data_IF_419281180856
#
_entry.id   IF_419281180856
#
_cell.length_a   1.000
_cell.length_b   1.000
_cell.length_c   1.000
_cell.angle_alpha   90.00
_cell.angle_beta   90.00
_cell.angle_gamma   90.00
#
_symmetry.space_group_name_H-M   'P 1'
#
loop_
_entity.id
_entity.type
_entity.pdbx_description
1 polymer ?
#
# COMPACT_ATOMS: atom_id res chain seq x y z
N UNK A 1 -6.91 -4.05 28.91
CA UNK A 1 -6.25 -5.58 29.15
C UNK A 1 -4.57 -4.20 28.80
N UNK A 2 -3.45 -4.21 29.35
CA UNK A 2 -2.62 -4.04 29.40
C UNK A 2 -1.72 -4.59 27.70
N UNK A 3 -1.05 -4.13 26.70
CA UNK A 3 -0.72 -4.29 25.50
C UNK A 3 0.82 -5.80 25.85
N UNK A 4 1.51 -5.60 27.12
CA UNK A 4 2.19 -6.81 27.45
C UNK A 4 1.75 -8.16 27.82
N UNK A 5 0.36 -8.38 28.12
CA UNK A 5 -0.33 -8.93 28.89
C UNK A 5 -1.24 -10.08 27.05
N UNK A 6 -1.57 -9.12 26.05
CA UNK A 6 -1.21 -9.88 24.74
C UNK A 6 -0.29 -10.55 23.91
N UNK A 7 0.29 -9.55 24.06
CA UNK A 7 1.83 -10.30 23.49
C UNK A 7 2.72 -11.91 24.81
N UNK A 8 2.56 -11.91 25.25
CA UNK A 8 2.82 -13.09 26.08
C UNK A 8 1.82 -13.96 25.87
N UNK A 9 0.72 -13.55 25.74
CA UNK A 9 -0.23 -14.62 25.00
C UNK A 9 -0.59 -15.05 23.91
N UNK A 10 -0.58 -14.04 22.95
CA UNK A 10 0.10 -14.53 21.73
C UNK A 10 1.05 -15.44 21.43
N UNK A 11 2.49 -15.12 22.04
CA UNK A 11 3.71 -15.91 22.19
C UNK A 11 3.11 -17.90 22.65
N UNK A 12 2.25 -17.58 23.89
CA UNK A 12 2.16 -18.92 24.65
C UNK A 12 1.16 -19.58 23.45
N UNK A 13 0.30 -19.23 22.57
CA UNK A 13 -0.47 -19.71 21.94
C UNK A 13 0.58 -20.01 20.91
N UNK A 14 1.42 -19.66 20.05
CA UNK A 14 2.12 -19.92 18.98
C UNK A 14 3.58 -20.41 19.36
N UNK A 15 3.68 -20.97 20.47
CA UNK A 15 4.27 -22.16 21.19
C UNK A 15 3.86 -23.44 21.44
N UNK A 16 2.42 -23.32 21.47
CA UNK A 16 1.50 -24.72 21.57
C UNK A 16 1.11 -25.20 20.38
N UNK A 17 0.72 -24.20 19.47
CA UNK A 17 0.26 -24.65 18.04
C UNK A 17 1.03 -23.94 16.54
N UNK A 18 2.39 -24.23 16.51
CA UNK A 18 3.24 -23.38 15.84
C UNK A 18 2.49 -23.39 14.30
N UNK A 19 1.49 -24.17 13.53
CA UNK A 19 0.78 -24.32 12.99
C UNK A 19 -0.80 -23.00 12.77
N UNK A 20 -0.64 -22.68 14.14
CA UNK A 20 -1.67 -21.16 14.08
C UNK A 20 -0.67 -20.23 14.36
N UNK A 21 0.62 -20.26 14.31
CA UNK A 21 1.58 -19.09 14.24
C UNK A 21 1.27 -17.60 12.88
N UNK A 22 1.29 -16.38 13.15
CA UNK A 22 0.78 -15.87 12.25
C UNK A 22 1.51 -15.99 10.85
N UNK A 23 3.17 -16.68 11.05
CA UNK A 23 4.14 -16.43 10.07
C UNK A 23 4.14 -18.00 9.48
N UNK A 24 3.40 -19.03 9.89
CA UNK A 24 2.50 -20.08 9.62
C UNK A 24 1.60 -20.05 8.49
N UNK A 25 0.68 -19.33 8.74
CA UNK A 25 -0.50 -18.92 7.47
C UNK A 25 0.03 -18.25 6.79
N UNK A 26 0.80 -17.47 6.67
CA UNK A 26 1.37 -16.58 5.92
C UNK A 26 2.06 -17.25 5.11
N UNK A 27 2.82 -18.34 5.45
CA UNK A 27 3.83 -19.60 4.44
C UNK A 27 2.92 -19.81 3.73
N UNK A 28 1.95 -20.41 4.67
CA UNK A 28 0.73 -21.40 3.70
C UNK A 28 0.38 -20.76 2.69
N UNK A 29 -0.46 -18.91 3.13
CA UNK A 29 -1.22 -18.59 2.09
C UNK A 29 -0.34 -18.29 1.31
N UNK A 30 1.30 -17.75 1.25
CA UNK A 30 2.04 -17.61 0.02
C UNK A 30 2.32 -18.46 -1.12
N UNK A 31 2.12 -20.24 -0.76
CA UNK A 31 2.46 -21.20 -1.70
C UNK A 31 1.26 -21.58 -2.50
N UNK A 32 -0.35 -21.58 -1.91
CA UNK A 32 -0.76 -22.12 -2.68
C UNK A 32 -1.14 -21.08 -4.23
N UNK A 33 -1.63 -22.43 -4.84
CA UNK A 33 -0.72 -21.87 -6.74
C UNK A 33 -2.61 -21.28 -7.35
N UNK A 34 -3.20 -20.00 -6.13
CA UNK A 34 -4.52 -19.66 -6.65
C UNK A 34 -4.68 -18.99 -8.15
N UNK A 35 -3.33 -18.95 -8.28
CA UNK A 35 -3.51 -17.71 -9.56
C UNK A 35 -3.71 -18.96 -10.66
N UNK A 36 -2.64 -20.40 -10.72
CA UNK A 36 -2.86 -21.51 -11.53
C UNK A 36 -4.19 -22.06 -11.81
N UNK A 37 -5.03 -22.17 -10.45
CA UNK A 37 -5.93 -22.85 -10.31
C UNK A 37 -7.40 -21.78 -10.76
N UNK A 38 -7.17 -20.75 -10.24
CA UNK A 38 -8.21 -19.37 -11.02
C UNK A 38 -8.04 -19.38 -12.02
N UNK A 39 -6.87 -19.24 -13.01
CA UNK A 39 -6.87 -18.77 -14.44
C UNK A 39 -7.45 -20.65 -14.94
N UNK A 40 -7.29 -21.45 -14.47
CA UNK A 40 -7.79 -22.63 -15.04
C UNK A 40 -9.24 -23.10 -15.11
N UNK A 41 -10.09 -22.49 -14.26
CA UNK A 41 -11.78 -22.31 -13.21
C UNK A 41 -12.15 -21.02 -14.68
N UNK A 42 -11.47 -20.18 -14.38
CA UNK A 42 -11.93 -18.98 -14.97
C UNK A 42 -11.91 -19.15 -17.02
N UNK A 43 -11.26 -19.71 -17.09
CA UNK A 43 -11.08 -20.43 -19.05
C UNK A 43 -12.20 -21.44 -19.18
N UNK A 44 -12.24 -22.70 -18.18
CA UNK A 44 -12.79 -23.77 -18.89
C UNK A 44 -14.13 -23.83 -18.10
N UNK A 45 -14.55 -23.16 -16.99
CA UNK A 45 -15.82 -23.80 -15.72
C UNK A 45 -16.89 -22.47 -16.20
N UNK A 46 -16.54 -21.17 -16.34
CA UNK A 46 -17.24 -19.67 -15.41
C UNK A 46 -18.18 -19.48 -16.76
N UNK A 47 -19.42 -20.13 -17.08
CA UNK A 47 -20.41 -19.82 -18.29
C UNK A 47 -22.08 -19.87 -17.89
N UNK A 48 -22.96 -18.86 -17.96
CA UNK A 48 -24.10 -18.22 -17.43
C UNK A 48 -23.56 -16.92 -16.66
N UNK A 49 -24.89 -16.62 -15.95
CA UNK A 49 -25.21 -15.87 -15.25
C UNK A 49 -24.83 -14.94 -14.23
N UNK A 50 -23.65 -16.00 -13.33
CA UNK A 50 -22.64 -15.78 -12.20
C UNK A 50 -21.92 -15.43 -12.53
N UNK A 51 -21.00 -15.24 -14.23
CA UNK A 51 -19.63 -14.85 -14.43
C UNK A 51 -19.35 -13.87 -14.26
N UNK A 52 -19.80 -12.42 -13.87
CA UNK A 52 -19.66 -11.32 -12.98
C UNK A 52 -18.95 -11.46 -11.55
N UNK A 53 -19.99 -11.94 -10.73
CA UNK A 53 -19.43 -12.08 -9.61
C UNK A 53 -18.38 -13.09 -9.52
N UNK A 54 -18.55 -14.20 -10.02
CA UNK A 54 -18.01 -14.97 -9.82
C UNK A 54 -16.22 -14.79 -10.09
N UNK A 55 -15.95 -13.71 -11.46
CA UNK A 55 -14.89 -13.48 -12.04
C UNK A 55 -14.16 -12.36 -10.82
N UNK A 56 -15.40 -11.58 -10.50
CA UNK A 56 -15.03 -10.59 -9.20
C UNK A 56 -14.19 -11.16 -8.44
N UNK A 57 -14.66 -12.01 -7.91
CA UNK A 57 -14.15 -12.75 -6.31
C UNK A 57 -13.08 -12.93 -7.00
N UNK A 58 -12.86 -13.91 -7.71
CA UNK A 58 -11.49 -14.42 -8.32
C UNK A 58 -10.32 -13.56 -8.59
N UNK A 59 -10.77 -12.60 -9.69
CA UNK A 59 -9.72 -11.32 -9.97
C UNK A 59 -9.49 -10.69 -8.19
N UNK A 60 -10.30 -10.64 -7.19
CA UNK A 60 -9.92 -10.03 -6.00
C UNK A 60 -9.02 -10.83 -5.19
N UNK A 61 -9.65 -12.28 -5.39
CA UNK A 61 -8.62 -13.64 -4.30
C UNK A 61 -7.16 -13.02 -5.03
N UNK A 62 -7.08 -12.90 -6.32
CA UNK A 62 -5.76 -13.18 -6.95
C UNK A 62 -4.94 -11.83 -6.90
N UNK A 63 -5.80 -10.78 -6.62
CA UNK A 63 -4.60 -9.77 -5.67
C UNK A 63 -4.31 -9.59 -4.64
N UNK A 64 -5.68 -10.01 -4.10
CA UNK A 64 -5.15 -10.50 -1.94
C UNK A 64 -4.05 -11.27 -2.10
N UNK A 65 -3.96 -12.59 -3.02
CA UNK A 65 -2.74 -13.87 -2.80
C UNK A 65 -1.72 -13.03 -3.10
N UNK A 66 -1.55 -11.99 -3.47
CA UNK A 66 0.06 -10.98 -3.81
C UNK A 66 0.12 -10.56 -2.39
N UNK A 67 -0.32 -9.86 -1.24
CA UNK A 67 -0.18 -9.57 0.10
C UNK A 67 0.84 -10.63 0.87
N UNK A 68 0.49 -11.83 0.82
CA UNK A 68 1.31 -12.80 1.50
C UNK A 68 2.91 -13.19 1.03
N UNK A 69 2.66 -13.08 -0.43
CA UNK A 69 4.24 -13.19 -0.95
C UNK A 69 4.98 -11.85 -0.78
N UNK A 70 4.46 -10.96 -1.04
CA UNK A 70 5.16 -9.56 -1.13
C UNK A 70 5.54 -9.35 0.71
N UNK A 71 4.57 -9.78 1.58
CA UNK A 71 5.56 -9.63 3.47
C UNK A 71 6.75 -10.25 3.39
N UNK A 72 6.70 -12.21 2.20
CA UNK A 72 7.27 -12.83 2.47
C UNK A 72 8.92 -12.03 2.41
N UNK A 73 8.56 -11.57 0.90
CA UNK A 73 9.91 -10.73 0.14
C UNK A 73 10.58 -9.63 1.05
N UNK A 74 9.44 -8.71 1.97
CA UNK A 74 9.92 -8.05 3.00
C UNK A 74 10.14 -8.85 4.23
N UNK A 75 9.87 -9.59 4.79
CA UNK A 75 10.64 -10.04 5.54
C UNK A 75 11.80 -10.36 5.61
N UNK A 76 12.52 -11.31 4.36
CA UNK A 76 13.53 -11.66 4.04
C UNK A 76 14.50 -10.62 3.87
N UNK A 77 14.08 -9.39 3.02
CA UNK A 77 14.44 -8.19 2.40
C UNK A 77 14.94 -7.54 3.45
N UNK A 78 14.05 -7.36 4.75
CA UNK A 78 14.21 -6.74 6.10
C UNK A 78 15.36 -7.57 6.94
N UNK A 79 15.99 -8.56 6.59
CA UNK A 79 16.85 -9.07 7.52
C UNK A 79 18.55 -8.79 7.20
N UNK A 80 18.11 -8.44 6.42
CA UNK A 80 19.59 -7.54 5.57
C UNK A 80 20.00 -6.65 6.36
N UNK A 81 21.33 -6.20 6.40
CA UNK A 81 22.22 -5.31 7.35
C UNK A 81 22.04 -3.74 6.62
N UNK A 82 22.09 -3.80 5.71
CA UNK A 82 22.19 -2.71 4.88
C UNK A 82 20.97 -1.69 4.87
N UNK A 83 20.99 -0.53 5.53
CA UNK A 83 20.56 0.53 5.68
C UNK A 83 19.58 0.92 4.49
N UNK A 84 20.22 1.74 3.35
CA UNK A 84 19.67 1.77 2.00
C UNK A 84 18.35 1.05 1.17
N UNK A 85 18.53 -0.44 1.74
CA UNK A 85 17.64 -1.76 1.55
C UNK A 85 16.69 -1.73 1.94
N UNK A 86 16.68 -1.16 3.38
CA UNK A 86 15.37 -0.46 4.08
C UNK A 86 14.38 0.56 3.57
N UNK A 87 15.56 1.49 3.22
CA UNK A 87 14.71 2.64 2.44
C UNK A 87 14.27 2.49 1.32
N UNK A 88 14.61 1.97 0.65
CA UNK A 88 14.27 0.98 -0.85
C UNK A 88 13.13 0.83 -0.83
N UNK A 89 13.06 -0.62 -0.07
CA UNK A 89 12.00 -1.77 0.49
C UNK A 89 10.29 -0.99 0.83
N UNK A 90 10.87 0.10 1.52
CA UNK A 90 9.85 0.91 2.40
C UNK A 90 8.95 1.45 1.07
N UNK A 91 10.15 2.58 0.34
CA UNK A 91 9.14 2.84 -0.93
C UNK A 91 9.06 2.24 -1.84
N UNK A 92 8.89 1.14 -2.37
CA UNK A 92 8.99 -0.01 -3.20
C UNK A 92 7.22 -0.61 -2.34
N UNK A 93 7.19 -0.73 -1.05
CA UNK A 93 5.90 -0.81 -0.77
C UNK A 93 4.92 -0.08 -0.73
N UNK A 94 5.02 1.22 -0.67
CA UNK A 94 4.00 2.33 -0.90
C UNK A 94 3.78 2.75 -2.09
N UNK A 95 4.87 2.69 -3.32
CA UNK A 95 4.23 2.25 -4.75
C UNK A 95 3.42 1.04 -4.81
N UNK A 96 3.92 -0.13 -4.26
CA UNK A 96 3.12 -1.32 -4.61
C UNK A 96 1.75 -0.88 -4.01
N UNK A 97 1.53 -0.28 -2.38
CA UNK A 97 0.19 0.05 -2.07
C UNK A 97 -0.47 0.70 -2.54
N UNK A 98 0.12 1.87 -3.47
CA UNK A 98 -0.41 2.70 -4.29
C UNK A 98 -0.90 1.98 -5.64
N UNK A 99 -0.51 1.13 -5.66
CA UNK A 99 -0.96 0.15 -7.34
C UNK A 99 -1.77 -0.77 -7.27
N UNK A 100 -1.79 -1.20 -6.05
CA UNK A 100 -2.67 -2.47 -5.57
C UNK A 100 -4.42 -1.32 -5.27
N UNK A 101 -4.02 0.03 -4.78
CA UNK A 101 -5.44 0.74 -4.64
C UNK A 101 -5.91 1.46 -5.90
N UNK A 102 -5.45 1.66 -6.96
CA UNK A 102 -5.61 2.06 -8.27
C UNK A 102 -5.98 1.08 -8.84
N UNK A 103 -5.75 -0.39 -9.01
CA UNK A 103 -5.89 -1.13 -9.40
C UNK A 103 -7.51 -1.53 -8.78
N UNK A 104 -7.65 -1.82 -7.49
CA UNK A 104 -8.72 -1.48 -6.81
C UNK A 104 -10.06 -0.81 -7.02
N UNK A 105 -9.74 0.59 -7.30
CA UNK A 105 -10.40 1.53 -7.55
C UNK A 105 -10.77 1.18 -9.24
N UNK A 106 -10.10 1.00 -9.83
CA UNK A 106 -10.49 0.88 -11.34
C UNK A 106 -11.38 -0.63 -11.95
N UNK A 107 -11.42 -1.99 -10.93
CA UNK A 107 -12.03 -2.58 -10.68
C UNK A 107 -13.19 -2.55 -10.03
N UNK A 108 -13.26 -1.91 -9.23
CA UNK A 108 -14.31 -1.46 -8.91
C UNK A 108 -15.41 -0.27 -9.56
N UNK A 109 -15.13 0.12 -10.02
CA UNK A 109 -15.30 1.24 -11.58
C UNK A 109 -16.16 0.21 -12.33
N UNK A 110 -15.65 -0.52 -12.69
CA UNK A 110 -16.02 -1.42 -13.78
C UNK A 110 -17.09 -1.84 -13.20
N UNK A 111 -17.33 -2.68 -11.79
CA UNK A 111 -18.40 -3.08 -11.38
C UNK A 111 -19.55 -2.18 -10.65
N UNK A 112 -19.34 -1.09 -10.65
CA UNK A 112 -19.96 -0.13 -11.15
C UNK A 112 -21.06 0.37 -12.32
N UNK A 113 -20.36 0.32 -12.76
CA UNK A 113 -21.04 0.67 -14.37
C UNK A 113 -21.53 -0.83 -14.76
N UNK A 114 -21.46 -1.93 -14.52
CA UNK A 114 -22.08 -2.35 -14.73
C UNK A 114 -23.06 -3.07 -13.69
N UNK A 115 -23.29 -2.53 -12.69
CA UNK A 115 -24.48 -2.57 -11.79
C UNK A 115 -25.53 -1.48 -12.09
N UNK A 116 -24.96 -0.18 -13.15
CA UNK A 116 -25.95 0.63 -13.80
C UNK A 116 -26.55 0.02 -14.85
N UNK A 117 -25.83 -0.64 -15.42
CA UNK A 117 -26.15 -1.13 -16.58
C UNK A 117 -27.63 -2.78 -16.17
N UNK A 118 -26.78 -3.61 -15.62
CA UNK A 118 -27.80 -4.10 -14.99
C UNK A 118 -29.25 -3.71 -14.53
N UNK A 119 -29.36 -2.54 -13.58
CA UNK A 119 -30.55 -1.67 -12.60
C UNK A 119 -31.07 -1.46 -14.27
N UNK A 120 -30.56 -0.81 -14.66
CA UNK A 120 -31.31 0.14 -16.20
C UNK A 120 -32.37 -1.08 -17.16
N UNK A 121 -31.16 -2.18 -17.52
CA UNK A 121 -31.86 -3.66 -18.09
C UNK A 121 -32.79 -3.90 -17.69
N UNK A 122 -33.04 -4.14 -15.81
CA UNK A 122 -34.05 -4.31 -15.20
C UNK A 122 -35.38 -3.85 -15.09
N UNK A 123 -35.17 -2.30 -15.50
CA UNK A 123 -36.44 -1.45 -15.98
C UNK A 123 -37.19 -1.47 -17.24
N UNK A 124 -36.49 -2.21 -17.97
CA UNK A 124 -36.55 -2.20 -19.53
C UNK A 124 -37.09 -3.84 -20.09
N UNK A 125 -38.49 -3.06 -20.93
CA UNK A 125 -39.30 -4.57 -21.15
C UNK A 125 -38.35 -5.25 -22.32
N UNK A 126 -38.20 -6.86 -22.40
CA UNK A 126 -37.22 -7.29 -23.21
C UNK A 126 -36.05 -6.74 -23.05
N UNK A 127 -35.59 -5.92 -22.44
CA UNK A 127 -34.02 -6.11 -22.33
C UNK A 127 -33.05 -7.72 -21.38
N UNK A 128 -32.31 -8.50 -21.88
CA UNK A 128 -31.72 -9.44 -21.14
C UNK A 128 -30.32 -8.76 -20.94
N UNK A 129 -29.99 -8.93 -20.05
CA UNK A 129 -29.00 -8.47 -19.28
C UNK A 129 -27.89 -9.99 -19.49
N UNK A 130 -27.74 -10.37 -20.39
CA UNK A 130 -26.38 -11.50 -20.99
C UNK A 130 -25.03 -10.99 -21.10
N UNK A 131 -24.31 -11.49 -19.95
CA UNK A 131 -23.03 -11.09 -19.50
C UNK A 131 -21.83 -11.78 -20.46
N UNK A 132 -22.89 -12.39 -21.82
CA UNK A 132 -21.96 -13.30 -22.46
C UNK A 132 -21.96 -12.57 -23.71
N UNK A 133 -21.13 -12.34 -24.37
CA UNK A 133 -20.84 -12.73 -26.09
C UNK A 133 -20.61 -13.94 -26.72
N UNK A 134 -22.12 -14.17 -26.52
CA UNK A 134 -22.20 -15.55 -27.29
C UNK A 134 -23.19 -14.72 -28.29
N UNK A 135 -23.18 -15.54 -29.78
CA UNK A 135 -23.72 -15.02 -31.01
C UNK A 135 -25.36 -15.34 -30.93
N UNK A 136 -25.52 -14.18 -31.35
CA UNK A 136 -27.43 -14.01 -31.97
C UNK A 136 -27.77 -12.15 -31.61
N UNK A 137 -28.23 -12.15 -32.84
CA UNK A 137 -29.66 -10.77 -33.08
C UNK A 137 -28.34 -9.21 -32.90
N UNK A 138 -27.66 -9.27 -33.82
CA UNK A 138 -27.47 -7.66 -33.88
C UNK A 138 -28.55 -6.73 -34.59
N UNK A 139 -29.54 -7.02 -34.39
CA UNK A 139 -30.57 -5.82 -34.53
C UNK A 139 -31.14 -5.39 -33.33
N UNK A 140 -31.38 -6.77 -32.28
CA UNK A 140 -31.73 -6.33 -31.30
C UNK A 140 -30.70 -5.66 -29.70
N UNK A 141 -29.84 -5.61 -30.28
CA UNK A 141 -28.47 -5.35 -29.27
C UNK A 141 -28.46 -4.33 -29.67
N UNK A 142 -28.55 -3.31 -30.56
CA UNK A 142 -27.94 -1.86 -30.94
C UNK A 142 -28.92 -0.84 -30.01
N UNK A 143 -30.37 -1.22 -29.99
CA UNK A 143 -31.04 -0.32 -29.46
C UNK A 143 -31.10 -0.66 -27.86
N UNK A 144 -30.79 -1.93 -27.12
CA UNK A 144 -30.64 -1.99 -25.69
C UNK A 144 -29.35 -1.57 -25.25
N UNK A 145 -27.82 -0.92 -26.42
CA UNK A 145 -26.70 -0.47 -25.51
C UNK A 145 -26.90 1.20 -25.26
N UNK A 146 -27.83 1.58 -26.78
CA UNK A 146 -28.29 3.56 -26.51
C UNK A 146 -29.19 3.36 -25.73
N UNK A 147 -30.18 3.02 -24.95
CA UNK A 147 -30.91 3.04 -23.89
C UNK A 147 -30.06 3.12 -22.59
N UNK A 148 -29.15 1.79 -22.50
CA UNK A 148 -28.41 1.67 -21.12
C UNK A 148 -27.20 3.23 -21.05
N UNK A 149 -26.72 3.22 -21.94
CA UNK A 149 -26.04 4.66 -21.92
C UNK A 149 -26.83 5.80 -21.43
N UNK A 150 -27.59 5.77 -21.84
CA UNK A 150 -28.88 7.32 -21.60
C UNK A 150 -29.35 6.91 -20.27
N UNK A 151 -29.49 5.57 -19.67
CA UNK A 151 -29.76 5.21 -17.92
C UNK A 151 -28.11 5.54 -17.50
N UNK A 152 -27.02 5.20 -17.75
CA UNK A 152 -25.92 5.12 -16.93
C UNK A 152 -24.99 6.25 -17.65
N UNK A 153 -25.49 7.79 -17.90
CA UNK A 153 -24.08 8.43 -18.29
C UNK A 153 -23.09 8.88 -17.68
N UNK A 154 -22.37 8.21 -18.66
CA UNK A 154 -20.59 9.00 -18.13
C UNK A 154 -19.99 10.24 -18.61
N UNK A 155 -20.81 10.79 -19.93
CA UNK A 155 -20.04 11.97 -20.52
C UNK A 155 -21.28 12.18 -21.11
N UNK A 156 -21.78 13.56 -20.89
CA UNK A 156 -21.74 14.41 -19.64
C UNK A 156 -22.65 13.19 -18.54
N UNK A 157 -21.66 13.34 -17.48
CA UNK A 157 -22.57 12.79 -16.61
C UNK A 157 -23.85 13.33 -15.30
N UNK A 158 -24.60 12.86 -15.33
CA UNK A 158 -26.40 12.83 -14.87
C UNK A 158 -26.13 11.56 -13.22
N UNK A 159 -25.83 13.08 -11.87
CA UNK A 159 -25.98 12.15 -10.85
C UNK A 159 -26.81 12.24 -10.50
N UNK A 160 -28.39 12.48 -11.11
CA UNK A 160 -29.65 12.47 -10.94
C UNK A 160 -30.24 10.96 -11.12
N UNK A 161 -29.59 10.40 -12.34
CA UNK A 161 -30.01 9.17 -12.94
C UNK A 161 -28.99 7.81 -12.16
N UNK A 162 -27.85 8.11 -12.20
CA UNK A 162 -27.28 7.36 -11.66
C UNK A 162 -25.80 8.15 -10.96
N UNK A 163 -25.46 7.98 -9.99
CA UNK A 163 -24.24 8.76 -9.35
C UNK A 163 -23.05 7.56 -9.10
N UNK A 164 -21.77 8.00 -10.21
CA UNK A 164 -21.16 6.85 -9.60
C UNK A 164 -19.81 7.55 -9.13
N UNK A 165 -19.68 8.20 -8.38
CA UNK A 165 -19.23 9.21 -7.54
C UNK A 165 -17.58 8.99 -7.49
N UNK A 166 -16.46 8.71 -6.79
CA UNK A 166 -15.29 8.49 -7.10
C UNK A 166 -14.48 7.76 -8.30
N UNK A 167 -15.59 7.11 -9.17
CA UNK A 167 -15.38 5.89 -9.67
C UNK A 167 -15.73 6.85 -10.92
N UNK A 168 -16.58 7.83 -11.21
CA UNK A 168 -16.64 8.55 -12.70
C UNK A 168 -15.37 8.57 -13.36
N UNK A 169 -14.15 9.45 -12.82
CA UNK A 169 -13.20 9.68 -13.00
C UNK A 169 -12.38 8.52 -13.81
N UNK A 170 -12.54 7.16 -13.46
CA UNK A 170 -11.90 6.21 -14.08
C UNK A 170 -12.73 5.94 -15.41
N UNK A 171 -14.39 5.75 -15.11
CA UNK A 171 -15.16 5.50 -16.34
C UNK A 171 -14.85 6.48 -17.49
N UNK A 172 -15.15 7.60 -17.26
CA UNK A 172 -14.64 9.01 -17.79
C UNK A 172 -13.10 8.53 -18.55
N UNK A 173 -12.16 8.25 -18.25
CA UNK A 173 -11.03 8.20 -18.77
C UNK A 173 -11.04 6.84 -19.84
N UNK A 174 -12.03 5.92 -19.49
CA UNK A 174 -12.22 4.44 -20.31
C UNK A 174 -12.87 4.78 -21.68
N UNK A 175 -14.12 5.51 -21.43
CA UNK A 175 -14.77 5.46 -22.44
C UNK A 175 -15.10 6.91 -23.26
N UNK A 176 -14.10 7.86 -22.92
CA UNK A 176 -14.04 8.78 -23.90
C UNK A 176 -12.57 8.50 -24.82
N UNK A 177 -11.39 7.72 -24.63
CA UNK A 177 -10.25 7.20 -25.52
C UNK A 177 -10.67 5.91 -25.85
N UNK A 178 -10.77 5.90 -27.23
CA UNK A 178 -11.35 4.27 -27.67
C UNK A 178 -10.08 3.38 -27.30
N UNK A 179 -8.99 3.00 -28.07
CA UNK A 179 -8.17 1.77 -27.61
C UNK A 179 -7.09 2.25 -26.81
N UNK A 180 -7.63 2.52 -25.55
CA UNK A 180 -6.49 3.20 -24.45
C UNK A 180 -5.36 1.89 -24.36
N UNK A 181 -3.92 1.92 -24.82
CA UNK A 181 -3.03 1.41 -24.44
C UNK A 181 -2.74 1.24 -22.82
N UNK A 182 -2.59 -0.59 -22.74
CA UNK A 182 -2.37 -0.95 -20.92
C UNK A 182 -1.37 -0.04 -20.72
N UNK A 183 -0.42 0.12 -20.71
CA UNK A 183 0.55 1.40 -20.37
C UNK A 183 -0.06 2.87 -19.82
N UNK A 184 -0.55 3.39 -20.85
CA UNK A 184 -1.85 4.65 -20.05
C UNK A 184 -2.84 3.79 -19.10
N UNK A 185 -3.75 2.92 -19.06
CA UNK A 185 -3.91 2.69 -17.56
C UNK A 185 -3.72 2.28 -16.63
N UNK A 186 -2.39 1.51 -16.84
CA UNK A 186 -1.59 1.39 -15.78
C UNK A 186 -0.45 3.05 -14.85
N UNK A 187 -0.04 3.71 -15.46
CA UNK A 187 0.36 4.57 -15.02
C UNK A 187 -1.17 6.13 -14.40
N UNK A 188 -2.04 5.81 -15.40
CA UNK A 188 -3.25 6.71 -14.94
C UNK A 188 -4.10 5.83 -13.50
N UNK A 189 -4.01 4.54 -13.37
CA UNK A 189 -4.39 4.21 -12.21
C UNK A 189 -3.79 4.11 -11.29
N UNK A 190 -2.04 4.11 -11.09
CA UNK A 190 -0.89 3.48 -10.33
C UNK A 190 -1.28 5.54 -9.82
N UNK A 191 -1.31 6.06 -10.51
CA UNK A 191 -1.04 8.02 -10.21
C UNK A 191 -2.38 8.28 -9.49
N UNK A 192 -3.43 8.07 -9.67
CA UNK A 192 -5.15 7.94 -8.76
C UNK A 192 -4.32 7.27 -7.34
N UNK A 193 -3.83 6.04 -7.60
CA UNK A 193 -3.90 5.40 -6.20
C UNK A 193 -2.88 6.33 -5.27
N UNK A 194 -1.56 6.37 -6.12
CA UNK A 194 -0.49 7.48 -5.07
C UNK A 194 -0.78 8.38 -4.76
N UNK A 195 -1.98 9.25 -5.77
CA UNK A 195 -2.05 10.46 -4.94
C UNK A 195 -3.17 10.34 -4.21
N UNK A 196 -4.22 9.61 -3.74
CA UNK A 196 -5.08 9.51 -3.13
C UNK A 196 -4.13 8.59 -1.56
N UNK A 197 -3.45 8.24 -1.72
CA UNK A 197 -2.74 7.58 -0.67
C UNK A 197 -1.70 8.71 0.45
N UNK A 198 -1.44 9.40 -0.66
CA UNK A 198 -0.08 10.84 -0.29
C UNK A 198 -0.87 11.90 0.41
N UNK A 199 -2.32 11.88 -0.09
CA UNK A 199 -3.41 13.04 0.39
C UNK A 199 -4.04 12.32 1.93
N UNK A 200 -4.49 11.70 1.84
CA UNK A 200 -5.30 10.78 2.87
C UNK A 200 -6.19 10.42 2.75
N UNK A 201 -6.77 10.55 1.18
CA UNK A 201 -7.96 10.85 0.39
C UNK A 201 -8.93 12.15 0.63
N UNK A 202 -8.16 13.11 1.03
CA UNK A 202 -8.91 14.43 1.11
C UNK A 202 -9.70 14.96 0.19
N UNK A 203 -9.34 14.38 -1.06
CA UNK A 203 -10.17 15.24 -2.15
C UNK A 203 -11.16 14.19 -2.93
N UNK A 204 -11.51 12.95 -2.15
CA UNK A 204 -12.44 12.26 -2.66
C UNK A 204 -13.76 12.51 -2.37
N UNK A 205 -14.73 12.70 -3.63
CA UNK A 205 -15.89 13.11 -3.44
C UNK A 205 -16.93 12.03 -3.45
N UNK A 206 -17.71 11.63 -2.31
CA UNK A 206 -18.05 10.35 -1.83
C UNK A 206 -19.63 10.17 -2.79
N UNK A 207 -20.74 9.49 -3.43
CA UNK A 207 -21.94 9.79 -3.53
C UNK A 207 -22.41 9.13 -2.28
N UNK A 208 -23.53 9.04 -2.23
CA UNK A 208 -24.48 8.18 -0.90
C UNK A 208 -24.24 6.52 -1.25
N UNK A 209 -23.52 6.34 -1.45
CA UNK A 209 -23.45 4.69 -1.83
C UNK A 209 -22.18 4.58 -0.61
N UNK A 210 -22.89 3.63 0.32
CA UNK A 210 -22.03 3.35 1.52
C UNK A 210 -20.68 2.52 1.33
N UNK A 211 -20.61 1.43 0.24
CA UNK A 211 -19.58 0.97 -0.27
C UNK A 211 -18.25 1.66 -0.16
N UNK A 212 -18.80 2.95 -1.17
CA UNK A 212 -17.87 4.17 -1.58
C UNK A 212 -17.07 4.99 -0.50
N UNK A 213 -18.28 4.95 0.66
CA UNK A 213 -17.81 5.95 1.67
C UNK A 213 -16.71 5.18 3.05
N UNK A 214 -17.07 3.48 2.65
CA UNK A 214 -16.15 2.43 3.58
C UNK A 214 -15.09 2.64 2.91
N UNK A 215 -14.67 2.68 1.83
CA UNK A 215 -13.67 2.40 1.17
C UNK A 215 -12.75 3.98 0.79
N UNK A 216 -13.37 4.81 0.76
CA UNK A 216 -12.97 5.93 1.26
C UNK A 216 -11.93 6.43 2.49
N UNK A 217 -12.90 6.20 3.69
CA UNK A 217 -12.38 5.37 5.23
C UNK A 217 -11.28 4.71 5.07
N UNK A 218 -11.32 3.70 4.22
CA UNK A 218 -9.89 2.64 4.48
C UNK A 218 -8.63 3.41 3.53
N UNK A 219 -8.84 4.29 2.31
CA UNK A 219 -7.69 5.40 2.07
C UNK A 219 -7.83 6.00 3.24
N UNK A 220 -8.25 6.57 4.04
CA UNK A 220 -8.14 7.74 4.49
C UNK A 220 -6.96 6.94 5.92
N UNK A 221 -7.45 6.05 6.65
CA UNK A 221 -6.61 5.09 7.33
C UNK A 221 -5.45 4.35 6.85
N UNK A 222 -5.57 3.95 6.13
CA UNK A 222 -3.67 3.32 5.01
C UNK A 222 -3.23 4.00 5.07
N UNK A 223 -3.66 5.83 4.30
CA UNK A 223 -3.23 6.23 3.36
C UNK A 223 -2.25 6.98 4.84
N UNK A 224 -2.68 7.30 5.97
CA UNK A 224 -2.02 8.31 6.71
C UNK A 224 -1.02 6.94 7.43
N UNK A 225 -0.94 5.99 8.09
CA UNK A 225 -0.84 5.03 8.15
C UNK A 225 0.80 4.72 8.08
N UNK A 226 0.58 4.21 6.37
CA UNK A 226 1.78 4.39 5.47
C UNK A 226 2.74 5.70 5.45
N UNK A 227 2.26 6.90 5.16
CA UNK A 227 2.62 7.78 4.94
C UNK A 227 3.51 7.98 6.37
N UNK A 228 3.01 7.93 7.91
CA UNK A 228 3.49 8.45 8.81
C UNK A 228 5.19 7.67 8.89
N UNK A 229 4.94 6.25 8.46
CA UNK A 229 5.37 4.75 8.71
C UNK A 229 6.91 5.33 7.61
N UNK A 230 6.14 5.81 6.32
CA UNK A 230 7.52 5.88 5.30
C UNK A 230 8.59 7.36 5.77
N UNK A 231 8.07 8.51 6.47
CA UNK A 231 8.20 9.24 6.85
C UNK A 231 9.73 9.28 8.05
N UNK A 232 9.25 7.84 8.85
CA UNK A 232 9.59 8.12 10.42
C UNK A 232 11.21 6.87 9.84
N UNK A 233 10.85 5.82 8.78
CA UNK A 233 12.06 5.07 8.10
C UNK A 233 13.40 6.01 7.13
N UNK A 234 12.40 7.03 6.76
CA UNK A 234 13.45 7.84 5.96
C UNK A 234 14.36 8.75 6.72
N UNK A 235 13.63 9.15 8.12
CA UNK A 235 14.64 9.90 9.27
C UNK A 235 15.52 9.51 9.68
N UNK A 236 14.94 7.81 9.67
CA UNK A 236 15.62 7.04 10.44
C UNK A 236 16.96 7.16 9.99
N UNK A 237 17.21 6.41 8.42
CA UNK A 237 17.85 6.33 7.29
C UNK A 237 18.53 7.13 7.60
N UNK A 238 18.12 8.52 7.17
CA UNK A 238 18.94 10.05 6.80
C UNK A 238 20.01 10.29 8.34
N UNK A 239 19.61 10.01 9.61
CA UNK A 239 20.51 10.37 10.56
C UNK A 239 20.93 9.50 10.98
N UNK A 240 21.18 7.83 10.69
CA UNK A 240 22.10 7.43 10.43
C UNK A 240 22.99 7.24 9.23
N UNK A 241 22.83 7.82 8.09
CA UNK A 241 23.84 8.16 7.08
C UNK A 241 25.01 9.77 7.60
N UNK A 242 23.78 10.47 8.03
CA UNK A 242 24.47 11.88 8.80
C UNK A 242 25.30 11.59 9.80
N UNK A 243 25.06 10.52 10.73
CA UNK A 243 25.76 9.66 11.66
C UNK A 243 27.11 9.33 11.42
N UNK A 244 26.93 8.84 10.48
CA UNK A 244 28.29 7.76 9.65
C UNK A 244 29.02 9.22 8.91
N UNK A 245 29.05 10.65 8.99
CA UNK A 245 30.17 11.72 8.90
C UNK A 245 31.02 11.87 9.85
N UNK A 246 32.15 11.79 9.97
CA UNK A 246 33.45 11.46 11.03
C UNK A 246 32.90 12.43 11.81
N UNK A 247 32.54 13.73 11.52
CA UNK A 247 32.06 14.96 12.94
C UNK A 247 30.89 14.58 13.71
N UNK A 248 29.74 13.54 13.94
CA UNK A 248 28.81 13.44 14.21
C UNK A 248 29.23 12.32 15.37
N UNK A 249 29.98 10.51 14.25
CA UNK A 249 30.26 10.07 15.60
C UNK A 249 31.82 10.60 16.54
N UNK A 250 32.71 11.61 15.67
CA UNK A 250 33.97 11.83 17.17
C UNK A 250 32.62 12.57 18.13
N UNK A 251 31.87 13.50 17.76
CA UNK A 251 31.27 14.20 18.96
C UNK A 251 30.34 13.47 19.57
N UNK A 252 29.49 12.70 19.57
CA UNK A 252 29.24 11.13 20.08
C UNK A 252 30.07 10.39 21.09
N UNK A 253 31.12 9.77 20.52
CA UNK A 253 32.20 9.33 21.42
C UNK A 253 32.73 9.83 22.67
N UNK A 254 33.26 10.79 22.18
CA UNK A 254 33.53 12.25 22.99
C UNK A 254 32.55 12.39 24.62
N UNK A 255 31.04 12.59 24.02
CA UNK A 255 30.08 12.09 25.10
C UNK A 255 30.04 11.07 25.95
N UNK A 256 30.39 9.93 25.21
CA UNK A 256 30.48 8.81 25.92
C UNK A 256 31.45 8.77 26.62
N UNK A 257 32.90 8.96 26.32
CA UNK A 257 34.19 8.93 26.90
C UNK A 257 33.47 9.91 28.21
N UNK A 258 33.21 10.95 28.38
CA UNK A 258 32.87 11.80 28.82
C UNK A 258 32.11 11.72 30.04
N UNK A 259 30.80 11.21 29.49
CA UNK A 259 29.90 10.55 30.11
C UNK A 259 30.28 9.42 31.22
N UNK A 260 31.74 8.27 30.60
CA UNK A 260 32.15 7.79 31.41
C UNK A 260 32.98 7.79 32.51
N UNK A 261 33.77 8.98 31.99
CA UNK A 261 35.20 9.38 32.81
C UNK A 261 34.57 10.77 34.33
N UNK A 262 33.25 10.90 33.92
CA UNK A 262 32.17 11.59 34.84
C UNK A 262 31.95 10.15 36.15
N UNK A 263 31.48 9.31 35.53
CA UNK A 263 30.77 8.03 36.35
C UNK A 263 32.06 7.45 36.79
N UNK A 264 33.31 7.61 36.62
CA UNK A 264 34.26 6.52 37.30
C UNK A 264 34.67 8.04 37.82
N UNK A 265 34.48 8.87 38.19
CA UNK A 265 34.82 10.15 39.03
C UNK A 265 36.71 10.43 38.18
N UNK A 266 36.96 10.41 36.66
CA UNK A 266 38.04 10.57 36.40
C UNK A 266 38.53 11.68 36.09
N UNK A 267 37.24 12.72 36.23
CA UNK A 267 37.24 14.35 35.69
C UNK A 267 38.57 14.73 36.28
N UNK A 268 38.56 14.91 37.83
CA UNK A 268 39.59 15.55 38.37
C UNK A 268 40.95 15.17 37.80
N UNK A 269 41.08 13.94 37.76
CA UNK A 269 42.33 13.40 36.96
C UNK A 269 43.05 14.01 35.67
N UNK A 270 41.70 14.47 34.84
CA UNK A 270 42.27 14.78 33.58
C UNK A 270 42.53 16.22 33.82
N UNK A 271 42.19 16.85 35.00
CA UNK A 271 42.62 18.55 34.94
C UNK A 271 43.91 18.50 35.52
N UNK A 272 44.25 17.75 36.54
CA UNK A 272 45.12 17.32 36.98
C UNK A 272 46.58 16.90 36.09
N UNK A 273 46.46 16.28 35.16
CA UNK A 273 47.07 15.97 34.48
C UNK A 273 47.44 16.92 33.26
N UNK A 274 46.20 17.67 32.93
CA UNK A 274 45.98 18.85 32.18
C UNK A 274 46.88 19.83 32.82
N UNK A 275 47.07 20.00 34.26
CA UNK A 275 47.80 21.19 34.78
C UNK A 275 49.49 20.73 34.87
N UNK A 276 49.46 19.54 35.17
CA UNK A 276 50.78 19.02 35.13
C UNK A 276 51.60 18.84 33.80
N UNK A 277 50.79 19.04 32.70
CA UNK A 277 51.52 18.68 31.46
C UNK A 277 51.79 20.06 30.92
N UNK A 278 50.61 21.08 31.19
CA UNK A 278 51.33 22.96 31.32
C UNK A 278 52.12 23.79 32.23
N UNK A 279 52.49 22.95 33.68
CA UNK A 279 53.20 22.86 34.14
C UNK A 279 54.96 22.76 33.36
N UNK A 280 54.67 20.71 33.54
CA UNK A 280 56.27 20.41 32.62
C UNK A 280 56.84 21.23 31.11
N UNK A 281 55.56 21.88 30.25
CA UNK A 281 56.11 22.92 29.58
C UNK A 281 56.39 24.40 29.69
N UNK A 282 56.12 24.60 31.12
CA UNK A 282 56.58 25.78 31.25
C UNK A 282 57.91 25.91 32.24
N UNK A 283 58.25 24.71 32.53
CA UNK A 283 59.44 24.49 32.99
C UNK A 283 60.39 24.11 32.39
N UNK A 284 59.64 23.48 30.93
CA UNK A 284 60.77 22.91 29.65
C UNK A 284 61.16 24.59 28.78
N UNK A 285 60.21 25.68 29.00
CA UNK A 285 60.42 26.76 28.20
C UNK A 285 61.28 27.80 29.17
N UNK A 286 61.57 27.52 30.21
CA UNK A 286 62.65 28.10 31.42
C UNK A 286 64.11 28.02 31.56
N UNK A 287 63.81 26.16 30.90
CA UNK A 287 65.75 25.20 30.62
C UNK A 287 65.95 26.25 29.55
N UNK A 288 65.30 26.78 28.49
CA UNK A 288 66.06 27.13 27.11
C UNK A 288 65.75 28.38 26.94
N UNK A 289 66.36 29.21 27.86
CA UNK A 289 66.86 30.52 27.76
C UNK A 289 67.93 30.54 28.84
#
# INVERSE_FOLDING_TARGET
MSYPRLAKFAKGLALRKPWLSFDFIVEFLAILPVPQVAVTVLFFEVKGSGYFYERSIINLVLLFQYLPRIFRIYLHASSIKKIWIKGVLNFYLYILASHMLGAIWYFLAIQRETICWHEACKSTEGCKAIHYCDEIDTSRSTNNITFVNEKCPINPANAKLFDFGIFLEALQSVNTAGQINFSTKFFYTLWWGFRNMSNYGTDLKTSNYWWENCFAILISAIGLLLFSYLIGNVQTCMQQLTSTNPSEVEKGKEGEIRCWMSRNCLLEYKIEVKNDAKHKSKLARQHVR
#
